data_IF_206415404842
#
_entry.id   IF_206415404842
#
_cell.length_a   1.000
_cell.length_b   1.000
_cell.length_c   1.000
_cell.angle_alpha   90.00
_cell.angle_beta   90.00
_cell.angle_gamma   90.00
#
_symmetry.space_group_name_H-M   'P 1'
#
loop_
_entity.id
_entity.type
_entity.pdbx_description
1 polymer ?
#
# COMPACT_ATOMS: atom_id res chain seq x y z
N UNK A 1 19.70 3.03 -7.75
CA UNK A 1 18.80 3.38 -8.08
C UNK A 1 18.14 4.20 -9.28
N UNK A 2 19.69 5.10 -9.68
CA UNK A 2 19.35 6.27 -10.41
C UNK A 2 19.04 5.85 -11.82
N UNK A 3 19.22 4.55 -12.08
CA UNK A 3 18.88 3.67 -13.91
C UNK A 3 17.83 4.01 -14.08
N UNK A 4 16.72 3.35 -12.48
CA UNK A 4 15.54 3.10 -13.32
C UNK A 4 14.67 5.08 -13.13
N UNK A 5 15.38 5.43 -12.29
CA UNK A 5 14.51 6.94 -12.17
C UNK A 5 13.99 7.47 -13.32
N UNK A 6 14.44 7.28 -14.90
CA UNK A 6 13.78 8.08 -16.18
C UNK A 6 12.89 6.94 -16.67
N UNK A 7 12.73 6.00 -16.24
CA UNK A 7 11.47 5.32 -16.43
C UNK A 7 10.33 4.85 -15.77
N UNK A 8 10.71 5.77 -14.18
CA UNK A 8 9.20 5.61 -13.61
C UNK A 8 8.27 6.42 -14.45
N UNK A 9 8.43 7.22 -15.02
CA UNK A 9 7.66 8.15 -15.76
C UNK A 9 6.64 7.45 -16.75
N UNK A 10 7.45 6.35 -17.30
CA UNK A 10 6.77 5.78 -18.13
C UNK A 10 5.95 3.97 -17.53
N UNK A 11 6.77 3.77 -16.26
CA UNK A 11 5.83 2.92 -16.14
C UNK A 11 4.78 3.04 -15.10
N UNK A 12 5.12 4.42 -14.11
CA UNK A 12 3.53 4.66 -13.79
C UNK A 12 2.52 4.84 -13.62
N UNK A 13 2.06 5.55 -15.61
CA UNK A 13 0.56 5.03 -15.45
C UNK A 13 0.12 4.14 -16.04
N UNK A 14 1.13 3.00 -16.15
CA UNK A 14 0.74 1.41 -16.50
C UNK A 14 -0.01 0.89 -14.88
N UNK A 15 1.09 1.10 -14.01
CA UNK A 15 0.59 0.55 -12.52
C UNK A 15 -0.29 1.03 -12.16
N UNK A 16 -0.48 2.74 -12.15
CA UNK A 16 -1.86 3.18 -12.49
C UNK A 16 -3.15 3.00 -13.16
N UNK A 17 -2.90 2.68 -13.89
CA UNK A 17 -4.28 2.14 -14.79
C UNK A 17 -4.41 0.57 -13.96
N UNK A 18 -3.72 -0.42 -14.27
CA UNK A 18 -3.66 -1.46 -13.33
C UNK A 18 -3.82 -1.38 -12.13
N UNK A 19 -3.94 -0.55 -10.69
CA UNK A 19 -4.04 -0.37 -10.05
C UNK A 19 -5.54 -0.68 -9.55
N UNK A 20 -6.73 -0.20 -10.50
CA UNK A 20 -8.18 -0.29 -10.20
C UNK A 20 -8.38 -1.39 -10.81
N UNK A 21 -7.72 -2.40 -11.85
CA UNK A 21 -8.05 -3.32 -12.23
C UNK A 21 -9.07 -4.57 -11.28
N UNK A 22 -10.17 -4.97 -12.46
CA UNK A 22 -11.35 -5.90 -11.21
C UNK A 22 -10.27 -6.85 -10.53
N UNK A 23 -9.58 -7.86 -11.28
CA UNK A 23 -9.11 -8.82 -10.94
C UNK A 23 -7.92 -8.68 -9.83
N UNK A 24 -8.16 -9.66 -8.78
CA UNK A 24 -7.29 -8.91 -7.45
C UNK A 24 -5.73 -9.36 -7.67
N UNK A 25 -5.14 -10.50 -8.00
CA UNK A 25 -4.17 -10.83 -9.04
C UNK A 25 -3.68 -10.29 -9.51
N UNK A 26 -4.28 -9.56 -10.44
CA UNK A 26 -3.50 -7.94 -11.21
C UNK A 26 -3.21 -7.00 -10.40
N UNK A 27 -3.82 -6.47 -9.43
CA UNK A 27 -3.69 -5.64 -8.26
C UNK A 27 -2.56 -5.68 -7.56
N UNK A 28 -2.59 -7.01 -7.19
CA UNK A 28 -1.41 -7.89 -6.32
C UNK A 28 -0.11 -7.21 -6.67
N UNK A 29 0.11 -7.88 -7.71
CA UNK A 29 1.16 -7.87 -8.63
C UNK A 29 1.39 -6.30 -9.12
N UNK A 30 0.20 -5.06 -9.00
CA UNK A 30 0.63 -3.68 -9.24
C UNK A 30 1.42 -3.23 -7.83
N UNK A 31 0.76 -3.89 -6.86
CA UNK A 31 1.13 -3.59 -5.55
C UNK A 31 2.17 -3.53 -5.08
N UNK A 32 2.81 -5.04 -5.22
CA UNK A 32 4.36 -5.65 -5.16
C UNK A 32 5.12 -3.93 -5.81
N UNK A 33 4.86 -3.77 -7.16
CA UNK A 33 5.38 -3.03 -7.88
C UNK A 33 5.74 -1.57 -7.06
N UNK A 34 4.43 -0.88 -6.46
CA UNK A 34 4.25 0.14 -6.34
C UNK A 34 5.20 0.47 -5.20
N UNK A 35 5.34 -0.27 -3.94
CA UNK A 35 5.80 -0.09 -2.89
C UNK A 35 5.80 1.39 -2.16
N UNK A 36 6.75 2.34 -2.33
CA UNK A 36 7.25 3.94 -1.07
C UNK A 36 6.14 4.69 -2.26
N UNK A 37 5.57 4.24 -3.30
CA UNK A 37 4.63 5.93 -4.17
C UNK A 37 3.70 5.30 -4.04
N UNK A 38 3.14 4.37 -3.45
CA UNK A 38 1.49 4.43 -3.31
C UNK A 38 0.39 4.81 -2.22
N UNK A 39 1.20 5.76 -1.14
CA UNK A 39 0.39 6.48 0.05
C UNK A 39 -0.66 7.54 -0.20
N UNK A 40 -0.26 7.90 -1.44
CA UNK A 40 -1.13 9.07 -1.77
C UNK A 40 -2.45 8.31 -2.52
N UNK A 41 -2.45 7.37 -2.63
CA UNK A 41 -3.26 6.64 -3.59
C UNK A 41 -4.64 5.77 -2.35
N UNK A 42 -4.19 5.89 -0.99
CA UNK A 42 -5.21 5.33 -0.38
C UNK A 42 -6.55 6.50 0.28
N UNK A 43 -6.43 7.72 -0.06
CA UNK A 43 -7.52 8.49 -0.43
C UNK A 43 -8.09 8.69 -1.59
N UNK A 44 -7.74 7.66 -2.49
CA UNK A 44 -8.77 8.01 -3.84
C UNK A 44 -10.08 7.21 -3.90
N UNK A 45 -10.82 8.10 -4.59
CA UNK A 45 -12.31 7.88 -4.67
C UNK A 45 -12.75 6.74 -5.05
N UNK A 46 -11.77 5.81 -6.11
CA UNK A 46 -12.00 4.70 -6.25
C UNK A 46 -11.53 3.59 -5.08
N UNK A 47 -12.10 2.66 -4.39
CA UNK A 47 -12.15 1.50 -3.48
C UNK A 47 -11.31 0.50 -3.91
N UNK A 48 -11.10 -0.04 -5.48
CA UNK A 48 -9.89 -0.80 -5.69
C UNK A 48 -8.84 -0.26 -5.79
N UNK A 49 -8.99 1.16 -6.18
CA UNK A 49 -7.63 2.33 -5.70
C UNK A 49 -6.43 2.01 -4.59
N UNK A 50 -7.48 2.36 -3.82
CA UNK A 50 -7.23 2.04 -2.51
C UNK A 50 -7.03 0.78 -2.11
N UNK A 51 -7.66 0.06 -2.20
CA UNK A 51 -7.40 -1.72 -1.74
C UNK A 51 -6.15 -1.79 -2.01
N UNK A 52 -5.75 -1.11 -3.46
CA UNK A 52 -4.04 -1.70 -4.33
C UNK A 52 -3.20 -1.17 -3.20
N UNK A 53 -3.55 0.37 -2.84
CA UNK A 53 -2.53 1.38 -2.05
C UNK A 53 -2.26 0.59 -0.61
N UNK A 54 -3.45 0.01 0.13
CA UNK A 54 -3.66 -0.82 1.62
C UNK A 54 -2.29 -2.21 1.18
N UNK A 55 -2.73 -2.69 0.21
CA UNK A 55 -1.96 -3.87 -0.06
C UNK A 55 -0.49 -3.71 -0.13
N UNK A 56 -0.42 -2.55 -1.09
CA UNK A 56 1.34 -2.20 -1.10
C UNK A 56 2.01 -1.98 0.25
N UNK A 57 1.02 -1.23 1.08
CA UNK A 57 1.89 -1.41 2.13
C UNK A 57 2.08 -2.55 3.44
N UNK A 58 0.84 -3.53 2.95
CA UNK A 58 1.45 -4.77 3.88
C UNK A 58 2.88 -5.38 2.76
N UNK A 59 3.07 -5.45 1.65
CA UNK A 59 3.83 -5.86 1.19
C UNK A 59 5.72 -5.13 1.70
N UNK A 60 5.05 -3.80 1.59
CA UNK A 60 6.75 -2.70 2.47
C UNK A 60 6.57 -3.29 3.95
N UNK A 61 5.58 -4.12 4.94
CA UNK A 61 5.84 -4.62 6.01
C UNK A 61 6.30 -5.70 5.69
N UNK A 62 6.28 -7.08 5.09
CA UNK A 62 6.31 -8.02 4.66
C UNK A 62 8.15 -8.49 4.09
N UNK A 63 8.32 -7.16 3.12
CA UNK A 63 9.85 -6.93 2.61
C UNK A 63 10.96 -7.01 4.26
N UNK A 64 10.56 -5.88 5.25
CA UNK A 64 11.19 -5.70 6.74
C UNK A 64 12.16 -4.71 6.36
N UNK A 65 12.04 -3.79 4.68
CA UNK A 65 12.87 -2.97 4.51
C UNK A 65 12.87 -1.56 5.20
N UNK A 66 14.02 -1.74 6.17
CA UNK A 66 14.44 -0.47 7.13
C UNK A 66 13.93 0.32 6.84
N UNK A 67 14.60 0.96 5.51
CA UNK A 67 14.83 2.50 5.16
C UNK A 67 13.44 2.78 4.64
N UNK A 68 12.26 2.26 4.97
CA UNK A 68 10.60 2.69 4.71
C UNK A 68 9.79 2.52 6.06
N UNK A 69 10.61 2.46 6.90
CA UNK A 69 9.99 2.41 8.42
C UNK A 69 9.10 3.57 9.02
N UNK A 70 10.59 5.23 9.24
CA UNK A 70 10.15 6.57 9.21
C UNK A 70 8.89 6.68 7.93
N UNK A 71 8.91 6.80 6.60
CA UNK A 71 7.57 6.70 6.22
C UNK A 71 6.57 6.10 6.44
N UNK A 72 6.59 4.74 6.29
CA UNK A 72 5.58 3.75 6.96
C UNK A 72 4.74 4.24 8.20
N UNK A 73 5.61 4.88 9.19
CA UNK A 73 5.56 5.41 10.66
C UNK A 73 4.45 6.62 10.27
N UNK A 74 5.04 7.48 9.19
CA UNK A 74 4.34 8.55 9.33
C UNK A 74 2.62 8.16 8.47
N UNK A 75 2.55 7.91 7.43
CA UNK A 75 1.79 6.72 7.01
C UNK A 75 0.45 5.79 7.64
N UNK A 76 0.69 5.81 8.79
CA UNK A 76 0.38 4.67 9.42
C UNK A 76 -1.31 4.73 9.85
N UNK A 77 -1.50 6.37 10.36
CA UNK A 77 -2.46 7.02 10.68
C UNK A 77 -3.11 7.05 9.77
N UNK A 78 -3.23 7.32 8.27
CA UNK A 78 -3.99 7.40 6.89
C UNK A 78 -4.71 5.86 6.62
N UNK A 79 -3.14 5.05 6.81
CA UNK A 79 -3.50 3.26 6.22
C UNK A 79 -4.70 2.81 7.40
N UNK A 80 -4.78 3.46 8.86
CA UNK A 80 -5.63 2.74 9.82
C UNK A 80 -6.84 3.07 9.73
N UNK A 81 -6.74 4.46 8.67
CA UNK A 81 -8.23 5.06 8.43
C UNK A 81 -9.27 4.04 8.05
N UNK A 82 -8.15 3.19 6.67
CA UNK A 82 -8.82 2.45 6.09
C UNK A 82 -9.33 0.85 6.61
N UNK A 83 -9.13 1.20 7.84
CA UNK A 83 -9.64 0.38 8.83
C UNK A 83 -11.31 0.49 8.90
N UNK A 84 -11.68 1.48 8.88
CA UNK A 84 -13.17 2.21 8.69
C UNK A 84 -13.88 2.06 7.25
N UNK A 85 -12.61 2.50 6.24
CA UNK A 85 -13.46 2.44 4.39
C UNK A 85 -14.87 1.76 4.60
N UNK A 86 -15.80 2.70 3.66
CA UNK A 86 -16.96 2.50 3.20
C UNK A 86 -16.87 0.99 2.37
N UNK A 87 -15.94 0.70 1.93
CA UNK A 87 -16.15 -0.51 1.20
C UNK A 87 -15.67 -1.89 1.74
N UNK A 88 -16.05 -2.76 1.60
CA UNK A 88 -15.75 -4.13 2.80
C UNK A 88 -14.27 -5.09 2.00
N UNK A 89 -13.77 -4.38 0.90
CA UNK A 89 -12.86 -5.15 0.30
C UNK A 89 -11.69 -4.47 0.87
N UNK A 90 -11.82 -3.14 0.88
CA UNK A 90 -10.75 -1.89 1.50
C UNK A 90 -10.68 -2.16 3.18
N UNK A 91 -11.62 -2.70 3.60
CA UNK A 91 -11.58 -2.85 5.34
C UNK A 91 -10.82 -3.73 5.14
N UNK A 92 -10.98 -5.07 4.64
CA UNK A 92 -10.70 -6.90 4.66
C UNK A 92 -8.82 -6.44 4.47
N UNK A 93 -8.53 -5.73 3.38
CA UNK A 93 -7.18 -5.88 2.96
C UNK A 93 -6.88 -4.96 4.41
N UNK A 94 -7.01 -3.86 4.79
CA UNK A 94 -6.79 -3.12 5.98
C UNK A 94 -6.44 -3.61 6.76
N UNK A 95 -7.11 -4.79 7.41
CA UNK A 95 -6.89 -5.79 8.72
C UNK A 95 -5.92 -6.60 8.52
N UNK A 96 -5.79 -7.31 7.03
CA UNK A 96 -4.69 -8.31 7.06
C UNK A 96 -3.35 -7.42 6.92
N UNK A 97 -3.25 -6.39 6.63
CA UNK A 97 -2.27 -5.61 7.01
C UNK A 97 -1.68 -4.81 7.74
N UNK A 98 -2.89 -5.01 8.46
CA UNK A 98 -2.61 -4.39 10.02
C UNK A 98 -2.28 -5.46 11.01
N UNK A 99 -2.70 -6.64 10.57
CA UNK A 99 -2.30 -8.24 11.15
C UNK A 99 -0.73 -8.46 10.50
N UNK A 100 -0.58 -7.97 9.68
CA UNK A 100 0.94 -7.81 9.27
C UNK A 100 2.06 -7.42 9.71
N UNK A 101 1.49 -5.99 10.04
CA UNK A 101 2.40 -4.56 10.82
C UNK A 101 2.33 -5.62 12.08
N UNK A 102 1.19 -5.94 13.15
CA UNK A 102 1.47 -6.65 14.42
C UNK A 102 2.58 -7.66 14.23
N UNK A 103 2.50 -8.44 13.35
CA UNK A 103 3.15 -9.47 13.34
C UNK A 103 5.15 -9.45 12.96
N UNK A 104 4.92 -8.68 12.16
CA UNK A 104 6.70 -8.11 11.37
C UNK A 104 7.15 -7.06 11.39
N UNK A 105 6.32 -5.97 12.37
CA UNK A 105 6.87 -4.95 12.37
C UNK A 105 5.96 -4.03 13.80
N UNK A 106 6.19 -4.76 14.73
CA UNK A 106 5.07 -4.34 16.03
C UNK A 106 5.36 -2.70 16.29
N UNK A 107 6.74 -2.38 15.99
CA UNK A 107 6.72 -0.77 16.49
C UNK A 107 5.98 0.24 15.90
N UNK A 108 5.61 -0.26 14.40
CA UNK A 108 4.40 0.64 13.75
C UNK A 108 3.11 0.84 14.28
N UNK A 109 2.78 -0.13 14.92
CA UNK A 109 1.84 -0.79 15.93
C UNK A 109 1.29 0.33 16.97
N UNK A 110 2.73 -0.23 17.64
CA UNK A 110 2.69 0.33 19.51
C UNK A 110 1.88 2.14 19.41
N UNK A 111 2.53 2.96 18.51
CA UNK A 111 2.23 4.22 18.45
C UNK A 111 0.71 4.72 18.10
N UNK A 112 -0.02 3.85 18.21
CA UNK A 112 -1.76 3.82 18.32
C UNK A 112 -2.16 4.10 19.92
#
# INVERSE_FOLDING_TARGET
MEFFRPRIEQIWPVLMEHAVCPEEGTRNVVAECLGKLCLGCATSKNALMRASAVTAVKFLIVEQWTAADDMLQCAMAEFLQTVTDSDLNVRRVALVAFNSAAHNKPKLVIIL
#
